data_IF_088197772788
#
_entry.id   IF_088197772788
#
_cell.length_a   1.000
_cell.length_b   1.000
_cell.length_c   1.000
_cell.angle_alpha   90.00
_cell.angle_beta   90.00
_cell.angle_gamma   90.00
#
_symmetry.space_group_name_H-M   'P 1'
#
loop_
_entity.id
_entity.type
_entity.pdbx_description
1 polymer ?
#
# COMPACT_ATOMS: atom_id res chain seq x y z
N UNK A 1 7.97 -4.52 -11.54
CA UNK A 1 6.83 -3.93 -13.15
C UNK A 1 8.00 -3.52 -13.81
N UNK A 2 8.05 -4.87 -14.95
CA UNK A 2 9.14 -4.09 -16.29
C UNK A 2 8.12 -4.24 -17.48
N UNK A 3 8.57 -3.54 -18.60
CA UNK A 3 7.84 -3.44 -19.98
C UNK A 3 8.71 -3.92 -20.98
N UNK A 4 8.73 -4.79 -22.22
CA UNK A 4 9.87 -5.10 -23.53
C UNK A 4 8.37 -4.02 -24.84
N UNK A 5 9.62 -3.42 -24.86
CA UNK A 5 9.49 -2.94 -26.67
C UNK A 5 9.62 -3.78 -27.60
N UNK A 6 8.49 -3.70 -28.24
CA UNK A 6 8.60 -4.12 -29.45
C UNK A 6 9.91 -3.51 -30.89
N UNK A 7 10.46 -4.48 -31.03
CA UNK A 7 11.47 -4.35 -32.30
C UNK A 7 10.65 -3.84 -33.46
N UNK A 8 10.81 -2.47 -34.30
CA UNK A 8 10.11 -2.32 -35.59
C UNK A 8 10.76 -3.15 -36.26
N UNK A 9 9.93 -3.90 -36.61
CA UNK A 9 9.86 -5.36 -37.84
C UNK A 9 10.77 -5.41 -38.80
N UNK A 10 11.98 -4.40 -38.76
CA UNK A 10 12.49 -3.68 -39.87
C UNK A 10 14.33 -3.20 -39.86
N UNK A 11 14.51 -3.26 -38.27
CA UNK A 11 15.47 -3.19 -37.92
C UNK A 11 16.20 -4.32 -37.08
N UNK A 12 17.21 -4.85 -36.90
CA UNK A 12 18.37 -5.47 -36.28
C UNK A 12 17.75 -5.87 -35.13
N UNK A 13 17.48 -6.64 -34.15
CA UNK A 13 17.75 -7.22 -32.50
C UNK A 13 17.83 -6.09 -31.42
N UNK A 14 19.00 -5.58 -32.32
CA UNK A 14 19.42 -4.04 -31.41
C UNK A 14 18.63 -2.95 -30.70
N UNK A 15 17.31 -3.42 -31.08
CA UNK A 15 16.16 -1.87 -30.77
C UNK A 15 15.30 -2.65 -29.94
N UNK A 16 15.45 -3.86 -29.43
CA UNK A 16 14.43 -4.02 -28.16
C UNK A 16 15.15 -3.34 -26.63
N UNK A 17 13.95 -2.52 -26.95
CA UNK A 17 14.00 -1.78 -24.69
C UNK A 17 13.21 -2.37 -24.04
N UNK A 18 14.11 -2.72 -22.86
CA UNK A 18 13.89 -3.12 -21.70
C UNK A 18 13.59 -2.20 -20.34
N UNK A 19 12.50 -1.84 -20.37
CA UNK A 19 11.86 -0.82 -18.80
C UNK A 19 11.77 -1.66 -17.92
N UNK A 20 12.55 -1.30 -16.98
CA UNK A 20 12.30 -2.09 -15.27
C UNK A 20 12.74 -0.92 -14.76
N UNK A 21 11.56 -0.83 -13.56
CA UNK A 21 11.20 0.26 -12.53
C UNK A 21 12.86 -0.21 -11.56
N UNK A 22 13.64 1.58 -11.43
CA UNK A 22 14.70 1.19 -10.61
C UNK A 22 15.90 0.79 -11.95
N UNK A 23 15.70 0.62 -12.72
CA UNK A 23 16.95 0.76 -13.78
C UNK A 23 16.89 1.84 -14.68
N UNK A 24 17.79 2.18 -15.47
CA UNK A 24 18.06 2.67 -16.90
C UNK A 24 17.28 2.01 -17.88
N UNK A 25 16.89 2.35 -18.83
CA UNK A 25 16.37 1.99 -19.88
C UNK A 25 17.41 1.25 -20.22
N UNK A 26 16.93 -0.34 -20.83
CA UNK A 26 18.28 -0.99 -21.21
C UNK A 26 17.96 -1.57 -22.57
N UNK A 27 18.60 -1.98 -23.26
CA UNK A 27 18.77 -2.51 -24.44
C UNK A 27 18.96 -4.48 -24.42
N UNK A 28 18.51 -5.32 -24.94
CA UNK A 28 18.92 -7.02 -25.28
C UNK A 28 19.93 -6.71 -25.95
N UNK A 29 20.97 -7.37 -25.29
CA UNK A 29 22.22 -8.06 -26.59
C UNK A 29 21.61 -9.24 -27.58
N UNK A 30 22.34 -10.06 -27.70
CA UNK A 30 22.23 -11.23 -28.38
C UNK A 30 22.72 -12.51 -27.54
N UNK A 31 23.19 -12.24 -26.13
CA UNK A 31 23.23 -13.37 -25.21
C UNK A 31 21.86 -13.30 -24.42
N UNK A 32 21.07 -12.34 -24.69
CA UNK A 32 19.87 -11.76 -23.65
C UNK A 32 20.05 -11.38 -22.49
N UNK A 33 21.65 -10.64 -22.21
CA UNK A 33 22.02 -10.04 -21.21
C UNK A 33 21.44 -8.59 -21.62
N UNK A 34 21.26 -7.59 -20.70
CA UNK A 34 20.54 -6.48 -20.11
C UNK A 34 21.34 -5.34 -20.59
N UNK A 35 22.06 -4.53 -21.31
CA UNK A 35 22.60 -3.46 -21.38
C UNK A 35 21.82 -2.26 -21.15
N UNK A 36 22.75 -1.21 -20.86
CA UNK A 36 22.43 0.02 -20.77
C UNK A 36 22.21 0.82 -21.80
N UNK A 37 20.99 1.20 -22.52
CA UNK A 37 20.74 1.53 -23.68
C UNK A 37 21.37 3.29 -23.46
N UNK A 38 22.27 3.19 -24.41
CA UNK A 38 23.63 4.69 -24.34
C UNK A 38 22.09 5.56 -24.82
N UNK A 39 21.70 5.95 -26.05
CA UNK A 39 20.79 6.62 -26.71
C UNK A 39 19.71 7.18 -25.48
N UNK A 40 19.47 6.80 -24.21
CA UNK A 40 18.64 6.85 -23.35
C UNK A 40 19.37 7.12 -21.90
N UNK A 41 20.67 7.04 -21.98
CA UNK A 41 21.59 7.45 -21.14
C UNK A 41 21.16 8.81 -19.83
N UNK A 42 20.70 9.48 -20.70
CA UNK A 42 20.55 10.97 -20.31
C UNK A 42 18.99 10.46 -19.33
N UNK A 43 17.89 9.59 -19.46
CA UNK A 43 17.15 9.89 -18.64
C UNK A 43 17.12 9.44 -17.64
N UNK A 44 17.96 9.31 -17.08
CA UNK A 44 18.53 8.31 -15.73
C UNK A 44 17.65 6.61 -15.68
N UNK A 45 17.03 6.47 -14.64
CA UNK A 45 16.75 5.41 -14.62
C UNK A 45 15.01 5.40 -14.15
N UNK A 46 14.19 4.23 -15.01
CA UNK A 46 12.49 4.17 -14.91
C UNK A 46 12.07 4.10 -13.43
N UNK A 47 11.21 5.06 -12.99
CA UNK A 47 11.09 5.52 -11.64
C UNK A 47 9.61 5.02 -11.52
N UNK A 48 8.43 5.17 -12.60
CA UNK A 48 7.30 4.73 -12.81
C UNK A 48 6.91 3.89 -14.68
N UNK A 49 6.43 2.49 -14.24
CA UNK A 49 5.72 2.22 -15.20
C UNK A 49 4.16 1.64 -14.72
N UNK A 50 3.28 2.31 -15.58
CA UNK A 50 1.62 2.36 -15.47
C UNK A 50 1.12 2.04 -16.72
N UNK A 51 -0.28 1.21 -16.43
CA UNK A 51 -1.36 1.81 -17.71
C UNK A 51 -2.48 2.55 -17.41
N UNK A 52 -2.37 3.67 -18.07
CA UNK A 52 -3.39 4.36 -18.00
C UNK A 52 -4.78 4.37 -18.56
N UNK A 53 -6.03 4.82 -18.38
CA UNK A 53 -7.33 4.17 -19.19
C UNK A 53 -7.56 3.82 -20.57
N UNK A 54 -6.74 4.24 -21.45
CA UNK A 54 -6.53 4.29 -22.66
C UNK A 54 -6.13 2.88 -22.94
N UNK A 55 -5.08 2.19 -21.63
CA UNK A 55 -4.40 0.85 -22.59
C UNK A 55 -3.32 0.99 -22.67
N UNK A 56 -2.25 2.59 -22.34
CA UNK A 56 -0.92 2.63 -22.73
C UNK A 56 -0.30 2.91 -21.65
N UNK A 57 1.23 2.04 -21.64
CA UNK A 57 1.66 2.37 -20.58
C UNK A 57 2.75 3.01 -20.52
N UNK A 58 3.05 4.24 -19.49
CA UNK A 58 3.41 5.21 -19.22
C UNK A 58 4.51 5.04 -18.75
N UNK A 59 5.60 5.46 -19.16
CA UNK A 59 7.21 5.40 -18.02
C UNK A 59 7.40 6.51 -18.22
N UNK A 60 7.80 6.71 -16.65
CA UNK A 60 8.72 7.50 -15.83
C UNK A 60 9.72 7.56 -15.80
N UNK A 61 10.97 8.80 -15.63
CA UNK A 61 12.09 8.44 -15.54
C UNK A 61 12.54 9.97 -14.58
N UNK A 62 13.49 9.37 -14.54
CA UNK A 62 14.46 10.01 -13.01
C UNK A 62 14.81 11.63 -13.17
N UNK A 63 14.93 11.53 -14.76
CA UNK A 63 15.15 13.18 -15.24
C UNK A 63 14.15 13.78 -15.65
N UNK A 64 13.28 13.27 -14.82
CA UNK A 64 11.05 13.91 -15.35
C UNK A 64 11.00 13.36 -17.23
N UNK A 65 11.80 12.61 -17.72
CA UNK A 65 11.18 12.02 -19.56
C UNK A 65 10.46 11.30 -18.91
N UNK A 66 8.93 11.26 -19.56
CA UNK A 66 7.69 10.46 -19.71
C UNK A 66 7.98 9.40 -20.95
N UNK A 67 7.87 8.54 -21.30
CA UNK A 67 7.26 7.72 -22.54
C UNK A 67 5.89 7.51 -22.35
N UNK A 68 5.00 7.41 -23.43
CA UNK A 68 3.58 6.72 -23.61
C UNK A 68 4.02 5.77 -24.53
N UNK A 69 3.87 4.12 -24.28
CA UNK A 69 3.59 3.14 -25.33
C UNK A 69 2.70 3.03 -25.38
N UNK A 70 1.66 2.55 -27.05
CA UNK A 70 0.28 1.61 -26.67
C UNK A 70 0.58 0.04 -26.57
N UNK A 71 -0.08 -0.27 -26.66
CA UNK A 71 -0.58 -1.53 -26.17
C UNK A 71 -0.01 -2.89 -26.98
N UNK A 72 -0.07 -2.21 -28.14
CA UNK A 72 0.86 -3.01 -29.59
C UNK A 72 2.45 -2.78 -29.87
N UNK A 73 3.18 -2.04 -29.06
CA UNK A 73 4.11 -1.79 -29.21
C UNK A 73 4.84 -2.20 -27.58
N UNK A 74 3.84 -2.92 -27.07
CA UNK A 74 4.64 -4.00 -25.66
C UNK A 74 4.53 -5.02 -26.30
N UNK A 75 5.66 -6.57 -26.31
CA UNK A 75 5.52 -7.51 -26.61
C UNK A 75 5.37 -8.44 -25.13
N UNK A 76 5.89 -8.02 -23.76
CA UNK A 76 6.16 -8.39 -22.63
C UNK A 76 5.75 -7.73 -21.68
N UNK A 77 5.26 -7.98 -20.78
CA UNK A 77 4.68 -7.03 -19.51
C UNK A 77 4.62 -8.00 -18.04
N UNK A 78 5.12 -7.56 -17.38
CA UNK A 78 5.08 -8.54 -16.02
C UNK A 78 5.06 -7.44 -14.35
N UNK A 79 3.88 -7.58 -13.35
CA UNK A 79 4.10 -6.83 -12.18
C UNK A 79 4.29 -7.98 -11.12
N UNK A 80 5.24 -7.15 -10.06
CA UNK A 80 5.90 -8.51 -9.45
C UNK A 80 4.83 -8.92 -8.57
N UNK A 81 3.88 -10.03 -8.63
CA UNK A 81 2.63 -10.38 -8.63
C UNK A 81 3.39 -11.63 -7.61
N UNK A 82 4.60 -12.00 -7.47
CA UNK A 82 4.93 -12.96 -6.70
C UNK A 82 6.32 -12.63 -6.42
N UNK A 83 6.13 -13.14 -4.73
CA UNK A 83 7.23 -12.52 -3.63
C UNK A 83 8.80 -12.86 -4.39
N UNK A 84 9.26 -12.87 -5.61
CA UNK A 84 10.48 -13.05 -6.34
C UNK A 84 11.06 -11.66 -6.90
N UNK A 85 12.48 -11.01 -6.30
CA UNK A 85 13.05 -10.52 -6.89
C UNK A 85 13.05 -9.91 -8.24
N UNK A 86 13.13 -8.76 -8.61
CA UNK A 86 13.53 -8.37 -10.06
C UNK A 86 13.78 -8.90 -11.02
N UNK A 87 15.21 -9.47 -10.50
CA UNK A 87 15.83 -10.42 -11.03
C UNK A 87 15.38 -12.08 -11.71
N UNK A 88 14.43 -12.40 -10.39
CA UNK A 88 13.70 -13.61 -10.56
C UNK A 88 12.89 -13.59 -11.94
N UNK A 89 12.11 -12.62 -11.98
CA UNK A 89 11.17 -12.12 -13.06
C UNK A 89 11.90 -11.82 -13.76
N UNK A 90 12.89 -11.40 -14.44
CA UNK A 90 13.82 -10.68 -15.55
C UNK A 90 14.35 -12.44 -16.15
N UNK A 91 14.45 -12.91 -15.58
CA UNK A 91 15.36 -14.35 -15.45
C UNK A 91 14.10 -15.80 -16.24
N UNK A 92 12.83 -15.55 -15.89
CA UNK A 92 11.87 -15.94 -16.12
C UNK A 92 11.54 -16.11 -18.08
N UNK A 93 11.74 -15.07 -18.09
CA UNK A 93 11.93 -14.20 -19.42
C UNK A 93 12.84 -14.42 -20.43
N UNK A 94 14.27 -14.70 -19.88
CA UNK A 94 15.53 -14.89 -20.17
C UNK A 94 16.39 -14.20 -20.26
N UNK A 95 16.18 -13.10 -19.67
CA UNK A 95 16.69 -11.78 -19.05
C UNK A 95 18.34 -11.69 -18.17
N UNK A 96 19.37 -11.44 -18.35
CA UNK A 96 20.14 -11.12 -17.30
C UNK A 96 20.17 -9.89 -17.17
N UNK A 97 20.24 -8.92 -15.90
CA UNK A 97 20.09 -7.80 -15.33
C UNK A 97 21.75 -7.67 -15.66
N UNK A 98 22.28 -5.76 -16.12
CA UNK A 98 23.02 -5.59 -15.74
C UNK A 98 23.88 -5.61 -14.26
N UNK A 99 25.02 -6.13 -14.27
CA UNK A 99 25.94 -6.08 -12.84
C UNK A 99 26.00 -4.67 -12.48
N UNK A 100 24.49 -4.47 -11.31
CA UNK A 100 24.05 -2.92 -10.54
C UNK A 100 25.62 -3.17 -9.78
N UNK A 101 25.80 -1.44 -10.02
CA UNK A 101 27.02 -1.08 -9.12
C UNK A 101 26.30 -0.88 -6.76
N UNK A 102 25.19 -2.03 -7.11
CA UNK A 102 25.29 -1.79 -5.84
C UNK A 102 26.41 -2.17 -4.83
N UNK A 103 26.57 -1.30 -3.86
CA UNK A 103 27.75 -1.50 -3.05
C UNK A 103 27.59 -3.25 -2.67
N UNK A 104 27.83 -4.02 -2.35
CA UNK A 104 28.01 -5.60 -1.90
C UNK A 104 28.60 -5.40 -0.32
N UNK A 105 26.75 -5.94 -0.14
CA UNK A 105 26.48 -6.35 1.26
C UNK A 105 27.68 -6.91 2.35
N UNK A 106 28.62 -6.36 2.87
CA UNK A 106 29.73 -6.75 3.93
C UNK A 106 29.43 -7.71 4.67
N UNK A 107 30.19 -8.72 4.95
CA UNK A 107 29.97 -10.03 5.89
C UNK A 107 29.96 -9.42 7.28
N UNK A 108 31.13 -8.34 7.56
CA UNK A 108 30.51 -7.24 8.65
C UNK A 108 29.08 -6.98 8.71
N UNK A 109 28.72 -6.12 7.83
CA UNK A 109 27.52 -5.77 7.83
C UNK A 109 26.61 -6.67 8.45
N UNK A 110 26.16 -7.83 7.59
CA UNK A 110 25.98 -9.07 7.99
C UNK A 110 25.60 -9.39 9.61
N UNK A 111 26.89 -9.19 9.67
CA UNK A 111 26.88 -9.62 11.44
C UNK A 111 26.10 -8.55 12.35
N UNK A 112 26.55 -7.03 11.97
CA UNK A 112 25.79 -6.08 12.59
C UNK A 112 24.55 -6.17 12.35
N UNK A 113 24.22 -6.38 11.53
CA UNK A 113 22.32 -6.64 10.85
C UNK A 113 21.82 -7.60 12.03
N UNK A 114 22.34 -8.74 11.86
CA UNK A 114 22.66 -10.08 12.73
C UNK A 114 22.57 -9.97 14.07
N UNK A 115 22.75 -8.76 14.84
CA UNK A 115 23.28 -8.40 16.22
C UNK A 115 22.16 -7.43 16.45
N UNK A 116 21.80 -7.27 15.60
CA UNK A 116 20.54 -5.70 15.85
C UNK A 116 18.92 -6.53 16.05
N UNK A 117 18.37 -6.47 16.87
CA UNK A 117 17.19 -6.81 17.67
C UNK A 117 17.06 -8.60 16.53
N UNK A 118 17.91 -9.67 17.35
CA UNK A 118 18.45 -10.80 17.03
C UNK A 118 17.10 -11.81 17.22
N UNK A 119 16.13 -11.44 18.01
CA UNK A 119 14.71 -11.74 18.31
C UNK A 119 13.79 -10.77 17.85
N UNK A 120 12.83 -10.94 17.48
CA UNK A 120 11.33 -10.15 17.37
C UNK A 120 10.39 -10.94 17.33
N UNK A 121 9.15 -10.92 18.53
CA UNK A 121 8.64 -11.44 18.96
C UNK A 121 7.03 -10.94 18.57
N UNK A 122 6.51 -10.91 17.74
CA UNK A 122 5.17 -10.27 17.47
C UNK A 122 3.87 -10.66 18.28
N UNK A 123 3.36 -9.85 19.10
CA UNK A 123 2.48 -9.65 19.91
C UNK A 123 0.74 -9.95 19.04
N UNK A 124 -0.33 -10.76 19.34
CA UNK A 124 -1.73 -10.84 19.06
C UNK A 124 -2.31 -10.14 19.56
N UNK A 125 -2.17 -9.31 20.83
CA UNK A 125 -3.08 -8.76 21.17
C UNK A 125 -2.45 -7.11 21.68
N UNK A 126 -2.85 -6.18 21.93
CA UNK A 126 -2.72 -4.66 21.99
C UNK A 126 -1.92 -4.56 23.02
N UNK A 127 -0.70 -4.46 23.52
CA UNK A 127 -0.37 -4.36 25.16
C UNK A 127 -0.68 -3.13 25.82
N UNK A 128 -0.64 -3.42 27.19
CA UNK A 128 -1.23 -2.30 28.33
C UNK A 128 -0.06 -0.97 27.85
N UNK A 129 1.33 -1.35 27.62
CA UNK A 129 2.35 0.01 27.99
C UNK A 129 2.79 -0.46 26.48
N UNK A 130 2.86 0.62 25.86
CA UNK A 130 3.74 0.58 24.41
C UNK A 130 4.47 1.88 23.98
N UNK A 131 5.38 1.89 22.77
CA UNK A 131 5.75 2.69 21.86
C UNK A 131 5.09 2.65 20.68
N UNK A 132 4.40 3.56 19.87
CA UNK A 132 4.34 4.19 19.11
C UNK A 132 4.71 4.26 18.17
N UNK A 133 5.21 3.55 16.71
CA UNK A 133 6.17 4.06 16.43
C UNK A 133 5.90 4.19 14.59
N UNK A 134 6.60 5.42 13.84
CA UNK A 134 6.61 5.31 12.39
C UNK A 134 7.82 5.89 12.06
N UNK A 135 7.69 5.74 10.70
CA UNK A 135 9.17 6.47 10.07
C UNK A 135 8.21 6.98 8.32
N UNK A 136 9.20 8.07 8.50
CA UNK A 136 8.94 8.69 7.19
C UNK A 136 10.41 8.11 6.11
N UNK A 137 10.38 7.48 4.91
CA UNK A 137 11.70 7.40 4.05
C UNK A 137 12.27 8.11 2.80
N UNK A 138 13.36 8.73 2.69
CA UNK A 138 13.71 9.18 1.61
C UNK A 138 14.68 8.45 0.82
N UNK A 139 14.74 8.20 -0.87
CA UNK A 139 15.19 7.69 -1.36
C UNK A 139 16.48 7.85 -1.49
N UNK A 140 17.29 6.73 -1.88
CA UNK A 140 18.66 7.25 -1.56
C UNK A 140 19.65 7.42 -2.89
N UNK A 141 20.41 8.19 -3.34
CA UNK A 141 20.91 9.02 -4.70
C UNK A 141 22.46 9.17 -3.94
N UNK A 142 23.04 8.55 -5.46
CA UNK A 142 24.35 8.66 -5.54
C UNK A 142 24.97 10.28 -6.66
N UNK A 143 26.06 11.03 -5.99
CA UNK A 143 26.12 11.93 -6.82
C UNK A 143 27.17 11.83 -7.69
N UNK A 144 27.53 11.75 -9.37
CA UNK A 144 28.71 11.38 -9.91
C UNK A 144 28.47 12.72 -11.34
N UNK A 145 29.95 13.07 -10.96
CA UNK A 145 30.00 14.22 -11.95
C UNK A 145 30.75 13.84 -12.76
N UNK A 146 29.70 14.24 -14.27
CA UNK A 146 30.70 13.63 -15.82
C UNK A 146 30.53 14.82 -16.56
N UNK A 147 31.75 15.34 -16.66
CA UNK A 147 32.19 16.69 -17.18
C UNK A 147 31.71 18.35 -16.23
N UNK A 148 30.58 18.93 -16.77
CA UNK A 148 30.51 19.82 -16.22
C UNK A 148 29.05 19.73 -15.23
N UNK A 149 28.30 18.58 -15.62
CA UNK A 149 27.19 18.38 -14.97
C UNK A 149 27.42 17.59 -13.63
N UNK A 150 26.66 17.89 -12.45
CA UNK A 150 26.25 16.62 -11.32
C UNK A 150 25.02 15.48 -11.92
N UNK A 151 25.48 14.56 -12.14
CA UNK A 151 24.31 13.60 -12.26
C UNK A 151 24.07 12.94 -10.75
N UNK A 152 22.84 13.16 -10.78
CA UNK A 152 22.48 12.06 -9.32
C UNK A 152 21.41 10.80 -9.79
N UNK A 153 21.75 9.91 -9.30
CA UNK A 153 21.61 8.43 -9.47
C UNK A 153 21.09 7.46 -8.61
N UNK A 154 19.60 7.07 -8.50
CA UNK A 154 19.73 6.31 -7.13
C UNK A 154 20.63 5.50 -7.05
N UNK A 155 21.11 5.07 -5.70
CA UNK A 155 21.95 3.86 -5.35
C UNK A 155 21.03 3.44 -4.14
N UNK A 156 21.93 2.36 -4.14
CA UNK A 156 21.82 1.53 -2.82
C UNK A 156 22.82 1.04 -1.66
N UNK A 157 22.70 1.65 -0.72
CA UNK A 157 23.85 1.84 0.23
C UNK A 157 23.68 0.19 1.45
N UNK A 158 24.59 -0.44 1.02
CA UNK A 158 24.43 -1.76 1.98
C UNK A 158 23.10 -2.76 1.55
N UNK A 159 23.06 -2.90 0.53
CA UNK A 159 21.24 -3.49 -0.50
C UNK A 159 20.11 -2.54 0.22
N UNK A 160 19.97 -1.47 0.54
CA UNK A 160 18.93 -0.16 0.71
C UNK A 160 18.52 0.24 -0.58
N UNK A 161 17.20 0.50 -1.23
CA UNK A 161 17.21 1.70 -1.86
C UNK A 161 17.07 3.22 -0.97
N UNK A 162 16.40 2.75 -0.15
CA UNK A 162 15.72 4.30 0.61
C UNK A 162 16.40 3.93 2.42
N UNK A 163 16.40 5.20 3.08
CA UNK A 163 16.95 5.30 4.58
C UNK A 163 15.44 6.03 5.11
N UNK A 164 15.81 5.96 6.35
CA UNK A 164 14.68 6.73 7.54
C UNK A 164 15.12 8.20 7.09
N UNK A 165 14.07 9.00 6.85
CA UNK A 165 14.20 10.63 7.27
C UNK A 165 13.43 10.80 8.23
N UNK A 166 12.29 10.92 8.65
CA UNK A 166 11.82 10.85 9.86
C UNK A 166 11.65 9.94 11.07
N UNK A 167 12.00 9.66 12.09
CA UNK A 167 11.61 8.39 12.70
C UNK A 167 10.61 8.92 14.26
N UNK A 168 9.39 8.47 14.40
CA UNK A 168 8.58 9.11 15.71
C UNK A 168 8.21 8.35 16.70
N UNK A 169 8.13 8.67 17.59
CA UNK A 169 8.01 7.70 18.77
C UNK A 169 6.80 8.13 19.76
N UNK A 170 6.03 7.57 20.02
CA UNK A 170 4.85 8.21 21.04
C UNK A 170 4.28 6.40 21.82
N UNK A 171 4.50 7.36 23.40
CA UNK A 171 4.43 6.21 24.23
C UNK A 171 2.91 6.19 24.74
N UNK A 172 2.20 4.97 24.95
CA UNK A 172 1.28 5.22 25.75
C UNK A 172 1.03 3.48 26.57
N UNK A 173 -0.29 4.05 27.46
CA UNK A 173 -0.55 3.15 28.40
C UNK A 173 -2.01 2.83 28.58
N UNK A 174 -2.77 2.02 28.23
CA UNK A 174 -3.79 2.43 27.38
C UNK A 174 -4.32 3.47 26.72
N UNK A 175 -5.13 4.28 27.52
CA UNK A 175 -5.58 5.51 26.07
C UNK A 175 -4.74 6.86 26.63
N UNK A 176 -4.06 6.62 27.72
CA UNK A 176 -3.12 7.71 28.49
C UNK A 176 -2.34 8.21 27.70
N UNK A 177 -1.48 8.94 27.49
CA UNK A 177 -0.24 9.18 26.70
C UNK A 177 0.70 9.19 27.90
N UNK A 178 1.95 8.74 27.63
CA UNK A 178 3.12 8.74 28.75
C UNK A 178 4.24 9.65 28.34
N UNK A 179 5.59 10.13 29.22
CA UNK A 179 6.53 10.58 28.70
C UNK A 179 7.29 10.34 27.72
N UNK A 180 7.07 9.64 26.96
CA UNK A 180 7.71 9.30 26.23
C UNK A 180 7.46 9.92 24.84
N UNK A 181 8.31 11.13 24.36
CA UNK A 181 8.07 11.49 22.89
C UNK A 181 9.62 11.75 22.35
N UNK A 182 9.31 11.20 21.18
CA UNK A 182 10.33 11.09 19.87
C UNK A 182 10.26 11.72 18.82
N UNK A 183 10.59 13.13 18.30
CA UNK A 183 9.98 13.09 17.03
C UNK A 183 11.27 13.62 16.32
N UNK A 184 12.22 12.89 15.69
CA UNK A 184 13.80 13.05 14.66
C UNK A 184 13.82 12.84 13.77
N UNK A 185 14.81 13.77 12.73
CA UNK A 185 14.77 13.60 11.18
C UNK A 185 16.31 13.19 11.22
N UNK A 186 16.39 12.76 10.28
CA UNK A 186 17.86 12.22 9.47
C UNK A 186 18.24 12.64 8.59
N UNK A 187 19.20 13.47 8.37
CA UNK A 187 19.95 13.56 7.28
C UNK A 187 21.59 12.77 6.77
N UNK A 188 20.67 11.82 6.15
CA UNK A 188 21.36 10.56 5.16
C UNK A 188 22.12 11.54 3.95
N UNK A 189 23.56 12.07 3.82
CA UNK A 189 24.16 12.48 3.06
C UNK A 189 23.76 11.82 1.51
N UNK A 190 23.17 10.93 1.29
CA UNK A 190 22.58 10.30 0.04
C UNK A 190 21.01 10.37 0.44
N UNK A 191 20.73 11.45 0.82
CA UNK A 191 19.23 12.15 0.27
C UNK A 191 19.46 12.91 -0.99
N UNK A 192 18.07 13.15 -1.37
CA UNK A 192 17.94 14.52 -2.27
C UNK A 192 18.35 15.61 -1.59
N UNK A 193 18.34 16.75 -2.04
CA UNK A 193 18.54 17.87 -1.76
C UNK A 193 16.79 18.52 -1.13
N UNK A 194 15.75 18.18 -1.61
CA UNK A 194 14.72 17.98 -2.07
C UNK A 194 14.23 17.56 -0.17
N UNK A 195 14.23 16.40 0.35
CA UNK A 195 14.33 15.60 1.18
C UNK A 195 15.03 16.40 2.37
N UNK A 196 15.96 17.17 2.07
CA UNK A 196 16.95 18.01 3.28
C UNK A 196 16.10 19.43 3.19
N UNK A 197 15.71 19.82 2.39
CA UNK A 197 14.68 21.22 2.22
C UNK A 197 13.24 20.63 2.96
N UNK A 198 12.68 19.71 2.79
CA UNK A 198 11.85 18.91 3.36
C UNK A 198 12.00 19.05 4.88
N UNK A 199 12.77 18.67 5.65
CA UNK A 199 13.19 18.24 6.68
C UNK A 199 13.74 20.12 7.61
N UNK A 200 14.24 21.07 6.76
CA UNK A 200 14.46 22.11 7.26
C UNK A 200 13.20 23.13 7.07
N UNK A 201 12.61 22.87 6.15
CA UNK A 201 11.40 23.59 6.48
C UNK A 201 10.06 23.00 7.67
N UNK A 202 9.96 21.57 7.75
CA UNK A 202 9.28 20.99 8.70
C UNK A 202 10.27 21.47 10.20
N UNK A 203 11.45 21.32 10.42
CA UNK A 203 12.19 21.99 12.00
C UNK A 203 12.36 22.98 12.14
N UNK A 204 12.46 24.09 10.87
CA UNK A 204 12.45 25.48 11.24
C UNK A 204 13.93 26.02 11.40
N UNK A 205 14.78 24.92 11.27
CA UNK A 205 16.23 25.27 11.55
C UNK A 205 16.86 25.72 10.30
N UNK A 206 18.07 26.03 11.01
CA UNK A 206 18.62 26.70 10.45
C UNK A 206 19.95 25.72 9.27
N UNK A 207 20.50 25.60 8.12
CA UNK A 207 21.25 24.33 7.97
C UNK A 207 22.41 23.76 8.59
N UNK A 208 23.02 24.41 8.77
CA UNK A 208 24.08 24.27 10.50
C UNK A 208 23.71 23.43 11.36
N UNK A 209 22.58 23.61 11.87
CA UNK A 209 21.97 23.43 13.30
C UNK A 209 21.10 21.68 13.24
N UNK A 210 20.62 21.75 11.61
CA UNK A 210 19.46 20.97 11.23
C UNK A 210 20.61 19.62 10.94
N UNK A 211 21.78 19.82 10.43
CA UNK A 211 22.86 18.64 9.81
C UNK A 211 23.29 18.31 11.36
N UNK A 212 23.57 19.00 12.20
CA UNK A 212 23.84 18.69 13.88
C UNK A 212 23.07 17.90 14.35
N UNK A 213 21.92 18.29 14.38
CA UNK A 213 20.42 18.00 15.23
C UNK A 213 20.16 16.42 14.23
N UNK A 214 19.77 16.12 12.90
CA UNK A 214 19.47 15.18 12.14
C UNK A 214 21.01 14.61 11.60
N UNK A 215 21.67 14.40 12.24
CA UNK A 215 23.23 13.66 12.31
C UNK A 215 22.64 12.26 12.48
N UNK A 216 22.39 11.85 11.72
CA UNK A 216 21.87 10.24 11.78
C UNK A 216 22.36 8.91 13.06
N UNK A 217 23.74 8.95 13.61
CA UNK A 217 24.28 8.66 14.88
C UNK A 217 23.89 9.57 15.68
N UNK A 218 23.62 10.60 15.92
CA UNK A 218 23.06 11.14 17.07
C UNK A 218 21.80 10.86 17.17
N UNK A 219 21.17 10.86 16.17
CA UNK A 219 19.63 10.28 16.40
C UNK A 219 19.20 9.33 17.12
N UNK A 220 19.98 8.31 16.31
CA UNK A 220 20.14 7.18 16.54
C UNK A 220 20.50 6.34 17.98
N UNK A 221 21.56 6.83 18.43
CA UNK A 221 22.26 6.96 19.95
C UNK A 221 20.92 7.52 20.77
N UNK A 222 20.31 8.95 20.27
CA UNK A 222 19.30 9.31 20.97
C UNK A 222 17.84 8.29 21.27
N UNK A 223 17.49 7.81 20.12
CA UNK A 223 16.58 6.59 20.23
C UNK A 223 17.20 5.28 20.52
N UNK A 224 18.14 5.21 21.11
CA UNK A 224 18.36 3.83 21.75
C UNK A 224 17.85 4.24 23.19
N UNK A 225 18.92 5.37 23.85
CA UNK A 225 18.50 6.05 25.13
C UNK A 225 17.04 6.22 25.13
N UNK A 226 16.37 7.19 24.50
CA UNK A 226 15.27 7.17 25.25
C UNK A 226 13.67 6.36 25.07
N UNK A 227 13.78 5.58 24.16
CA UNK A 227 12.97 4.44 22.97
C UNK A 227 13.30 3.60 23.83
N UNK A 228 14.21 2.85 22.91
CA UNK A 228 14.69 1.35 23.01
C UNK A 228 15.29 0.90 24.76
N UNK A 229 15.71 1.57 25.51
CA UNK A 229 16.12 1.59 27.10
C UNK A 229 14.90 1.22 27.68
N UNK A 230 13.67 2.21 27.23
CA UNK A 230 13.02 1.86 28.23
C UNK A 230 11.96 0.66 27.84
N UNK A 231 12.74 -0.39 26.87
CA UNK A 231 11.78 -1.58 26.56
C UNK A 231 10.80 -2.21 26.72
N UNK A 232 9.48 -1.26 26.21
CA UNK A 232 8.30 -1.23 26.33
C UNK A 232 8.32 -1.93 24.56
N UNK A 233 6.99 -2.67 24.62
CA UNK A 233 6.93 -3.21 22.82
C UNK A 233 6.49 -2.02 22.19
N UNK A 234 7.19 -2.40 21.22
CA UNK A 234 6.86 -1.30 19.82
C UNK A 234 5.38 -1.57 18.88
N UNK A 235 4.33 -0.38 18.99
CA UNK A 235 3.64 -0.87 17.96
C UNK A 235 3.87 -0.25 17.17
N UNK A 236 3.38 -0.88 15.36
CA UNK A 236 3.61 -0.36 14.15
C UNK A 236 2.36 -0.39 13.87
N UNK A 237 1.59 0.83 12.61
CA UNK A 237 0.80 0.09 11.56
C UNK A 237 1.16 -1.00 10.90
N UNK A 238 2.01 -1.15 9.89
CA UNK A 238 2.58 -2.31 8.94
C UNK A 238 4.08 -2.20 9.22
N UNK A 239 5.02 -3.41 10.24
CA UNK A 239 6.14 -3.50 10.72
C UNK A 239 6.74 -3.19 9.36
N UNK A 240 6.70 -3.74 8.29
CA UNK A 240 7.43 -4.45 7.25
C UNK A 240 8.70 -3.67 7.09
N UNK A 241 8.42 -2.36 6.72
CA UNK A 241 9.22 -1.47 6.11
C UNK A 241 9.93 -0.74 7.30
N UNK A 242 8.99 0.39 8.28
CA UNK A 242 9.61 0.42 9.48
C UNK A 242 10.83 -0.35 10.52
N UNK A 243 10.41 -1.37 10.26
CA UNK A 243 11.82 -2.32 11.40
C UNK A 243 12.52 -2.41 10.42
N UNK A 244 12.79 -2.93 9.35
CA UNK A 244 13.49 -3.91 8.18
C UNK A 244 14.69 -2.06 7.91
N UNK A 245 13.67 -0.89 7.95
CA UNK A 245 14.57 -0.13 7.79
C UNK A 245 15.26 0.53 8.96
N UNK A 246 14.67 0.59 9.91
CA UNK A 246 15.47 1.24 11.50
C UNK A 246 16.52 -0.13 11.94
N UNK A 247 16.29 -1.65 11.71
CA UNK A 247 17.27 -2.49 11.65
C UNK A 247 18.87 -2.04 10.81
N UNK A 248 18.33 -1.44 9.48
CA UNK A 248 19.55 -1.45 8.55
C UNK A 248 19.62 -0.06 8.92
N UNK A 249 19.40 1.08 9.66
CA UNK A 249 20.16 2.21 9.94
C UNK A 249 20.70 1.72 11.32
N UNK A 250 20.51 1.05 12.13
CA UNK A 250 21.02 1.01 13.66
C UNK A 250 22.10 0.16 12.87
N UNK A 251 21.97 -0.64 12.25
CA UNK A 251 23.22 -1.92 11.69
C UNK A 251 24.40 -1.42 11.08
N UNK A 252 23.99 -0.53 10.85
CA UNK A 252 24.90 0.90 9.51
C UNK A 252 26.47 1.44 10.30
N UNK A 253 25.62 2.04 11.51
CA UNK A 253 25.97 2.72 12.30
C UNK A 253 26.59 1.58 13.46
N UNK A 254 26.27 0.41 13.48
CA UNK A 254 26.46 -0.55 14.80
C UNK A 254 28.02 -0.19 15.35
N UNK A 255 29.07 -0.15 14.53
CA UNK A 255 30.99 0.10 15.23
C UNK A 255 30.38 1.63 15.91
N UNK A 256 29.89 2.64 15.69
CA UNK A 256 29.90 4.14 16.28
C UNK A 256 29.07 3.85 17.87
N UNK A 257 27.97 3.10 18.04
CA UNK A 257 27.79 2.70 19.25
C UNK A 257 28.92 2.03 20.40
N UNK A 258 28.43 2.49 21.58
CA UNK A 258 29.05 1.95 23.00
C UNK A 258 29.05 0.63 22.98
N UNK A 259 29.15 -0.09 23.83
CA UNK A 259 28.96 -1.45 24.02
C UNK A 259 27.83 -1.51 24.63
N UNK A 260 27.32 -0.53 25.51
CA UNK A 260 26.24 -0.33 26.21
C UNK A 260 24.69 -0.34 24.93
N UNK A 261 24.89 0.65 24.60
CA UNK A 261 23.66 0.79 23.35
C UNK A 261 23.99 -0.63 22.35
N UNK A 262 24.70 -1.27 22.37
CA UNK A 262 25.00 -2.28 21.65
C UNK A 262 24.20 -3.54 22.58
N UNK A 263 24.88 -3.60 23.34
CA UNK A 263 23.66 -4.67 23.99
C UNK A 263 22.16 -4.21 24.32
N UNK A 264 22.10 -3.16 23.95
CA UNK A 264 20.45 -2.95 24.34
C UNK A 264 20.18 -3.15 22.99
N UNK A 265 20.16 -2.84 21.70
CA UNK A 265 20.32 -3.55 20.47
C UNK A 265 20.43 -5.06 20.51
N UNK A 266 20.75 -5.39 21.46
CA UNK A 266 21.32 -7.40 20.90
C UNK A 266 20.20 -7.89 22.14
N UNK A 267 19.24 -7.33 22.58
CA UNK A 267 18.09 -7.65 23.00
C UNK A 267 16.82 -8.54 22.32
N UNK A 268 15.68 -8.72 23.11
CA UNK A 268 14.66 -9.18 22.19
C UNK A 268 13.86 -8.17 21.91
N UNK A 269 13.48 -8.32 20.69
CA UNK A 269 12.45 -6.91 20.49
C UNK A 269 11.17 -7.36 20.41
N UNK A 270 10.14 -7.13 21.26
CA UNK A 270 8.60 -7.20 20.90
C UNK A 270 7.98 -5.88 19.99
N UNK A 271 6.91 -6.94 19.41
CA UNK A 271 6.36 -5.68 18.65
C UNK A 271 4.95 -6.31 18.20
N UNK A 272 4.14 -5.47 18.47
CA UNK A 272 2.85 -5.44 17.92
C UNK A 272 2.35 -4.76 16.14
N UNK A 273 1.72 -5.54 15.32
CA UNK A 273 1.11 -5.16 14.31
C UNK A 273 0.00 -4.39 13.64
N UNK A 274 -0.14 -3.83 13.67
CA UNK A 274 -2.30 -2.88 13.50
C UNK A 274 -2.82 -3.07 12.47
N UNK A 275 -1.81 -3.25 11.38
CA UNK A 275 -2.39 -4.03 9.60
C UNK A 275 -3.09 -5.37 10.01
N UNK A 276 -2.02 -6.32 10.82
CA UNK A 276 -2.18 -7.79 11.21
C UNK A 276 -3.56 -7.94 12.09
N UNK A 277 -3.68 -6.82 12.91
CA UNK A 277 -4.74 -6.90 14.42
C UNK A 277 -5.96 -6.40 13.45
N UNK A 278 -5.90 -5.36 12.28
CA UNK A 278 -7.04 -5.16 11.58
C UNK A 278 -7.75 -6.38 10.84
N UNK A 279 -6.81 -6.51 10.21
CA UNK A 279 -6.97 -8.19 9.36
C UNK A 279 -7.85 -9.50 10.45
N UNK A 280 -7.40 -9.71 12.04
CA UNK A 280 -8.49 -10.42 12.80
C UNK A 280 -9.63 -9.95 12.92
N UNK A 281 -9.88 -8.18 13.33
CA UNK A 281 -11.04 -7.82 13.47
C UNK A 281 -12.16 -7.78 12.71
N UNK A 282 -11.21 -7.66 11.31
CA UNK A 282 -12.17 -8.06 10.33
C UNK A 282 -12.71 -9.50 9.95
N UNK A 283 -11.89 -10.72 10.03
CA UNK A 283 -12.17 -11.53 9.46
C UNK A 283 -12.72 -12.58 10.97
N UNK A 284 -13.08 -11.34 12.14
CA UNK A 284 -13.86 -11.94 13.39
C UNK A 284 -14.82 -13.16 13.38
N UNK A 285 -15.53 -12.52 11.94
CA UNK A 285 -17.28 -12.83 11.52
C UNK A 285 -17.36 -13.91 10.24
N UNK A 286 -16.19 -13.95 9.76
CA UNK A 286 -15.94 -14.66 8.45
C UNK A 286 -16.01 -16.60 8.73
N UNK A 287 -16.93 -16.86 8.39
CA UNK A 287 -17.17 -18.66 8.32
C UNK A 287 -16.17 -18.96 7.19
N UNK A 288 -16.41 -18.17 5.94
CA UNK A 288 -15.89 -19.11 5.31
C UNK A 288 -14.42 -19.06 4.71
N UNK A 289 -13.35 -17.78 5.21
CA UNK A 289 -11.87 -17.45 4.64
C UNK A 289 -11.94 -17.04 5.99
N UNK A 290 -10.99 -17.93 7.25
CA UNK A 290 -10.77 -17.31 8.09
C UNK A 290 -8.96 -16.15 7.94
N UNK A 291 -8.39 -16.56 6.53
CA UNK A 291 -7.27 -16.06 6.23
C UNK A 291 -7.52 -15.31 5.25
N UNK A 292 -8.48 -14.55 5.10
CA UNK A 292 -8.38 -13.21 4.42
C UNK A 292 -7.42 -12.56 4.66
N UNK A 293 -6.65 -11.83 3.78
CA UNK A 293 -5.86 -10.74 3.74
C UNK A 293 -6.06 -9.58 2.86
N UNK A 294 -6.34 -8.26 3.83
CA UNK A 294 -7.20 -6.96 3.44
C UNK A 294 -5.69 -6.10 3.77
N UNK A 295 -5.15 -5.69 2.59
CA UNK A 295 -4.40 -4.76 2.45
C UNK A 295 -4.85 -3.09 2.32
N UNK A 296 -5.46 -2.61 3.84
CA UNK A 296 -5.88 -1.38 4.18
C UNK A 296 -4.92 -0.53 4.40
N UNK A 297 -4.56 0.84 3.82
CA UNK A 297 -3.58 1.77 4.42
C UNK A 297 -4.17 2.50 5.68
N UNK A 298 -3.45 3.18 6.05
CA UNK A 298 -3.64 3.53 7.61
C UNK A 298 -4.90 4.48 7.72
N UNK A 299 -4.46 5.35 6.77
CA UNK A 299 -5.33 6.57 6.65
C UNK A 299 -6.62 6.19 6.11
N UNK A 300 -6.69 5.34 5.18
CA UNK A 300 -8.08 4.72 4.80
C UNK A 300 -9.03 3.71 5.75
N UNK A 301 -8.29 3.20 6.74
CA UNK A 301 -9.11 2.70 7.87
C UNK A 301 -9.35 3.53 8.79
N UNK A 302 -8.20 4.89 9.16
CA UNK A 302 -8.66 6.12 10.39
C UNK A 302 -10.15 7.00 9.28
N UNK A 303 -10.23 7.07 8.28
CA UNK A 303 -11.63 7.16 7.68
C UNK A 303 -12.74 6.99 7.99
N UNK A 304 -12.21 5.20 7.95
CA UNK A 304 -13.57 4.05 8.06
C UNK A 304 -14.02 4.60 9.31
N UNK A 305 -12.87 4.73 10.87
CA UNK A 305 -13.34 4.88 12.22
C UNK A 305 -13.12 6.28 12.42
N UNK A 306 -14.11 7.55 11.44
CA UNK A 306 -14.31 8.88 11.66
C UNK A 306 -12.55 9.33 12.26
N UNK A 307 -11.50 8.92 12.24
CA UNK A 307 -10.29 9.37 12.64
C UNK A 307 -9.48 10.24 11.41
N UNK A 308 -8.98 11.35 11.74
CA UNK A 308 -8.40 12.43 10.63
C UNK A 308 -6.96 12.90 10.90
N UNK A 309 -6.79 11.90 10.07
CA UNK A 309 -4.87 12.77 10.17
C UNK A 309 -4.75 14.01 8.64
N UNK A 310 -4.78 15.60 9.67
CA UNK A 310 -4.57 16.44 8.49
C UNK A 310 -3.54 16.64 7.98
N UNK A 311 -2.24 15.60 8.57
CA UNK A 311 -0.70 16.05 7.99
C UNK A 311 -0.54 14.38 7.62
N UNK A 312 -1.19 13.49 7.14
CA UNK A 312 -0.19 12.14 6.15
C UNK A 312 1.13 12.26 5.56
N UNK A 313 1.46 11.43 5.73
CA UNK A 313 3.06 11.19 5.47
C UNK A 313 4.11 12.38 6.28
N UNK A 314 3.60 12.06 7.49
CA UNK A 314 4.27 12.78 8.63
C UNK A 314 4.07 11.74 9.92
N UNK A 315 5.22 10.70 10.33
CA UNK A 315 5.63 10.21 11.18
C UNK A 315 5.06 10.17 12.30
N UNK A 316 5.31 11.50 13.27
CA UNK A 316 4.71 12.20 14.47
C UNK A 316 3.30 11.62 14.26
N UNK A 317 2.40 12.33 12.82
CA UNK A 317 0.97 12.31 13.12
C UNK A 317 0.53 10.88 12.47
N UNK A 318 1.11 9.91 11.68
CA UNK A 318 0.72 8.72 11.29
C UNK A 318 0.97 7.79 12.66
N UNK A 319 2.01 8.17 13.56
CA UNK A 319 2.16 7.41 15.05
C UNK A 319 0.90 7.53 15.79
N UNK A 320 0.72 9.04 16.02
CA UNK A 320 -0.67 8.92 17.25
C UNK A 320 -1.91 8.68 16.13
N UNK A 321 -2.02 8.55 14.69
CA UNK A 321 -3.03 8.24 14.09
C UNK A 321 -3.30 6.82 14.58
N UNK A 322 -2.19 6.20 14.10
CA UNK A 322 -2.04 4.85 14.31
C UNK A 322 -2.66 3.95 15.73
N UNK A 323 -2.08 4.77 17.16
CA UNK A 323 -2.79 4.55 18.14
C UNK A 323 -3.81 4.69 17.87
N UNK A 324 -4.66 6.15 17.56
CA UNK A 324 -5.90 6.15 17.79
C UNK A 324 -6.72 4.83 16.80
N UNK A 325 -6.32 4.38 15.52
CA UNK A 325 -6.87 2.94 15.05
C UNK A 325 -7.03 1.98 15.85
N UNK A 326 -5.61 1.63 16.31
CA UNK A 326 -5.71 0.14 17.14
C UNK A 326 -6.72 0.29 18.52
N UNK A 327 -6.40 1.31 18.66
CA UNK A 327 -7.80 1.20 20.07
C UNK A 327 -9.04 1.67 19.29
N UNK A 328 -9.43 2.01 18.49
CA UNK A 328 -11.09 2.06 18.32
C UNK A 328 -11.23 0.44 17.46
N UNK A 329 -10.15 -0.05 16.88
CA UNK A 329 -10.79 -1.56 16.19
C UNK A 329 -10.59 -2.33 17.42
N UNK A 330 -9.87 -1.77 18.53
CA UNK A 330 -10.02 -2.84 19.72
C UNK A 330 -11.35 -2.67 20.35
N UNK A 331 -12.27 -1.57 20.40
CA UNK A 331 -13.54 -1.55 21.04
C UNK A 331 -14.68 -2.19 19.48
N UNK A 332 -13.89 -2.20 18.52
CA UNK A 332 -14.90 -2.90 17.65
C UNK A 332 -14.62 -4.38 18.00
N UNK A 333 -13.80 -4.93 18.17
CA UNK A 333 -12.93 -6.35 18.63
C UNK A 333 -13.98 -6.86 19.65
N UNK A 334 -14.21 -6.11 20.72
CA UNK A 334 -15.02 -6.46 21.81
C UNK A 334 -16.44 -6.58 21.74
N UNK A 335 -16.84 -5.57 20.72
CA UNK A 335 -18.63 -5.80 20.57
C UNK A 335 -18.87 -7.33 19.90
N UNK A 336 -20.20 -7.72 20.78
CA UNK A 336 -20.97 -8.76 19.68
C UNK A 336 -21.14 -7.98 17.98
N UNK A 337 -21.00 -9.45 17.34
CA UNK A 337 -21.29 -9.44 15.55
C UNK A 337 -23.21 -9.55 15.72
N UNK A 338 -23.70 -8.63 15.00
CA UNK A 338 -25.03 -8.49 14.77
C UNK A 338 -25.31 -9.52 13.68
N UNK A 339 -25.70 -10.62 14.10
CA UNK A 339 -26.27 -11.57 13.33
C UNK A 339 -27.76 -11.81 12.68
N UNK A 340 -27.91 -11.65 11.20
CA UNK A 340 -28.61 -11.06 10.75
C UNK A 340 -29.64 -12.26 10.14
N UNK A 341 -30.72 -12.40 10.99
CA UNK A 341 -31.94 -13.33 10.20
C UNK A 341 -31.99 -13.00 9.29
N UNK A 342 -32.32 -14.40 8.40
CA UNK A 342 -32.86 -14.33 7.38
C UNK A 342 -34.04 -13.71 6.99
N UNK A 343 -33.96 -12.49 6.46
CA UNK A 343 -34.91 -11.94 5.50
C UNK A 343 -36.69 -12.40 5.09
N UNK A 344 -37.25 -12.22 6.19
CA UNK A 344 -38.80 -12.94 5.96
C UNK A 344 -39.81 -11.49 5.17
N UNK A 345 -40.31 -12.21 4.18
CA UNK A 345 -41.54 -11.35 3.66
C UNK A 345 -42.48 -10.78 4.90
N UNK A 346 -42.93 -9.57 4.73
CA UNK A 346 -43.96 -8.77 5.80
C UNK A 346 -44.93 -9.81 5.67
N UNK A 347 -45.65 -10.39 6.70
CA UNK A 347 -46.60 -11.15 6.70
C UNK A 347 -47.80 -9.85 7.04
N UNK A 348 -48.21 -9.65 5.61
CA UNK A 348 -49.51 -8.33 5.47
C UNK A 348 -50.11 -9.01 7.54
N UNK A 349 -49.91 -8.15 8.70
CA UNK A 349 -51.33 -8.65 9.70
C UNK A 349 -51.91 -7.78 9.38
N UNK A 350 -52.80 -8.45 8.95
CA UNK A 350 -54.55 -8.12 9.26
C UNK A 350 -54.43 -7.51 10.55
N UNK A 351 -54.38 -6.00 10.78
CA UNK A 351 -54.69 -5.69 11.65
C UNK A 351 -56.94 -5.70 11.77
N UNK A 352 -56.98 -5.82 13.10
CA UNK A 352 -58.77 -6.04 12.94
C UNK A 352 -58.93 -4.59 12.74
N UNK A 353 -59.10 -4.39 11.53
CA UNK A 353 -59.67 -3.24 10.85
C UNK A 353 -61.30 -2.80 11.39
N UNK A 354 -61.87 -2.25 12.27
CA UNK A 354 -62.97 -1.84 12.57
C UNK A 354 -63.75 -1.37 11.21
N UNK A 355 -64.52 -2.41 10.51
CA UNK A 355 -65.01 -2.52 8.75
C UNK A 355 -66.29 -1.72 9.21
N UNK A 356 -66.31 -0.25 8.80
CA UNK A 356 -67.65 0.21 8.15
C UNK A 356 -67.82 -0.96 6.69
N UNK A 357 -68.52 -1.40 6.67
CA UNK A 357 -69.14 -2.15 5.61
C UNK A 357 -69.28 -1.40 3.97
N UNK A 358 -68.64 -1.56 3.09
CA UNK A 358 -68.25 -1.06 1.81
C UNK A 358 -68.12 -2.60 0.66
N UNK A 359 -68.85 -2.71 -0.01
CA UNK A 359 -69.25 -3.86 -0.89
C UNK A 359 -68.28 -4.63 -1.04
N UNK A 360 -67.44 -5.68 -1.23
CA UNK A 360 -66.48 -6.67 -2.09
C UNK A 360 -66.79 -6.23 -3.60
N UNK A 361 -65.41 -5.86 -4.17
CA UNK A 361 -65.53 -5.85 -5.81
C UNK A 361 -64.11 -6.57 -5.78
N UNK A 362 -64.35 -8.11 -6.40
CA UNK A 362 -63.22 -9.33 -6.40
C UNK A 362 -61.91 -9.31 -7.26
N UNK A 363 -60.92 -8.83 -6.95
CA UNK A 363 -59.95 -8.71 -7.94
C UNK A 363 -59.67 -9.66 -8.56
N UNK A 364 -60.14 -9.81 -9.38
CA UNK A 364 -59.68 -10.97 -10.94
C UNK A 364 -58.38 -10.95 -11.03
N UNK A 365 -57.50 -12.71 -10.23
CA UNK A 365 -56.11 -12.79 -10.81
C UNK A 365 -56.72 -12.62 -12.67
N UNK A 366 -55.28 -12.14 -13.11
CA UNK A 366 -55.77 -11.98 -14.21
C UNK A 366 -54.29 -13.45 -15.59
N UNK A 367 -55.37 -13.41 -15.66
CA UNK A 367 -54.48 -14.98 -16.63
C UNK A 367 -53.80 -14.33 -17.75
N UNK A 368 -53.19 -15.04 -18.40
CA UNK A 368 -51.88 -14.58 -20.18
C UNK A 368 -53.47 -14.52 -20.71
N UNK A 369 -54.30 -15.51 -21.17
CA UNK A 369 -55.23 -14.99 -22.21
C UNK A 369 -55.80 -13.59 -21.91
N UNK A 370 -56.30 -13.13 -20.81
CA UNK A 370 -56.80 -11.89 -20.47
C UNK A 370 -56.27 -10.67 -21.02
N UNK A 371 -54.59 -10.83 -20.91
CA UNK A 371 -53.17 -9.89 -21.67
C UNK A 371 -53.63 -10.19 -23.05
N UNK A 372 -53.95 -11.30 -23.55
CA UNK A 372 -53.79 -11.27 -25.02
C UNK A 372 -55.26 -10.92 -25.79
N UNK A 373 -56.24 -10.56 -25.68
CA UNK A 373 -57.47 -9.89 -25.03
C UNK A 373 -57.51 -8.78 -25.54
N UNK A 374 -56.62 -7.88 -24.57
CA UNK A 374 -56.59 -6.40 -23.89
C UNK A 374 -55.47 -6.10 -25.33
N UNK A 375 -54.62 -6.58 -25.62
CA UNK A 375 -53.50 -6.35 -27.03
C UNK A 375 -54.10 -6.71 -28.14
N UNK A 376 -55.05 -7.86 -28.31
CA UNK A 376 -55.35 -7.36 -29.53
C UNK A 376 -56.71 -6.45 -29.75
N UNK A 377 -57.52 -5.86 -28.78
CA UNK A 377 -58.08 -4.95 -28.78
C UNK A 377 -57.59 -3.24 -28.89
N UNK A 378 -56.33 -3.62 -28.76
CA UNK A 378 -55.68 -2.17 -29.16
C UNK A 378 -55.06 -1.35 -27.91
N UNK A 379 -55.18 -2.03 -26.66
CA UNK A 379 -54.32 -1.51 -25.78
C UNK A 379 -52.92 -1.73 -25.81
N UNK A 380 -51.61 -0.92 -25.21
CA UNK A 380 -50.48 -0.78 -25.01
C UNK A 380 -50.29 -1.76 -23.69
N UNK A 381 -49.39 -2.19 -23.99
CA UNK A 381 -48.59 -3.16 -22.46
C UNK A 381 -48.64 -2.08 -21.29
N UNK A 382 -48.46 -1.18 -21.45
CA UNK A 382 -48.16 0.11 -19.46
C UNK A 382 -49.74 -0.21 -19.49
N UNK A 383 -50.45 -0.13 -20.47
CA UNK A 383 -51.63 0.35 -19.66
C UNK A 383 -52.84 -0.89 -18.99
N UNK A 384 -51.91 -2.40 -20.34
CA UNK A 384 -52.62 -3.58 -19.29
C UNK A 384 -52.05 -3.49 -17.45
N UNK A 385 -50.44 -3.16 -18.04
CA UNK A 385 -49.27 -3.50 -16.88
C UNK A 385 -50.65 -2.40 -15.49
N UNK A 386 -50.37 -1.28 -15.86
CA UNK A 386 -51.53 -0.62 -14.89
C UNK A 386 -52.29 -0.49 -14.37
N UNK A 387 -53.34 -1.07 -15.47
CA UNK A 387 -54.66 -2.20 -14.80
C UNK A 387 -54.67 -3.00 -13.78
N UNK A 388 -53.59 -4.17 -14.00
CA UNK A 388 -53.30 -4.99 -13.56
C UNK A 388 -52.68 -5.13 -12.16
N UNK A 389 -51.90 -4.42 -12.18
CA UNK A 389 -50.58 -4.17 -11.20
C UNK A 389 -49.87 -5.00 -11.28
N UNK A 390 -49.42 -5.07 -12.93
CA UNK A 390 -47.81 -6.42 -12.90
C UNK A 390 -46.91 -4.90 -14.08
N UNK A 391 -45.96 -6.07 -13.81
CA UNK A 391 -45.09 -5.39 -14.58
C UNK A 391 -45.05 -5.46 -16.64
N UNK A 392 -44.79 -4.51 -17.40
CA UNK A 392 -44.86 -4.03 -18.26
C UNK A 392 -44.08 -5.52 -18.87
N UNK A 393 -43.28 -6.24 -18.81
CA UNK A 393 -42.33 -7.13 -19.22
C UNK A 393 -43.31 -8.38 -18.94
N UNK A 394 -44.03 -8.58 -18.39
CA UNK A 394 -44.75 -9.82 -17.45
C UNK A 394 -45.87 -9.73 -18.42
N UNK A 395 -46.56 -8.78 -18.92
CA UNK A 395 -47.88 -8.73 -19.89
C UNK A 395 -47.25 -8.93 -21.12
N UNK A 396 -45.79 -8.57 -21.67
CA UNK A 396 -45.27 -8.87 -22.97
C UNK A 396 -44.82 -10.40 -22.64
N UNK A 397 -44.32 -10.97 -21.84
CA UNK A 397 -43.82 -12.09 -22.03
C UNK A 397 -45.25 -13.45 -22.29
N UNK A 398 -46.31 -12.66 -21.34
CA UNK A 398 -47.23 -13.55 -21.63
C UNK A 398 -47.91 -13.79 -22.85
N UNK A 399 -47.99 -12.20 -23.74
CA UNK A 399 -48.79 -12.27 -25.13
C UNK A 399 -47.45 -13.08 -26.21
N UNK A 400 -46.23 -12.82 -25.89
CA UNK A 400 -45.67 -13.51 -26.66
C UNK A 400 -45.28 -15.19 -26.76
N UNK A 401 -45.61 -15.63 -25.47
CA UNK A 401 -45.55 -17.14 -25.48
C UNK A 401 -46.59 -17.55 -25.59
N UNK A 402 -47.86 -16.46 -25.82
CA UNK A 402 -49.59 -17.28 -26.65
C UNK A 402 -49.45 -17.11 -27.97
N UNK A 403 -48.61 -16.48 -28.60
CA UNK A 403 -48.28 -16.51 -29.93
C UNK A 403 -47.27 -17.29 -30.85
N UNK A 404 -46.45 -18.32 -29.94
CA UNK A 404 -45.97 -19.12 -30.31
C UNK A 404 -46.53 -20.39 -30.52
N UNK A 405 -47.55 -20.59 -30.38
CA UNK A 405 -48.07 -21.88 -30.93
C UNK A 405 -49.53 -21.88 -31.81
#
# INVERSE_FOLDING_TARGET
>A
MFAERRALDRLPRENHFVYIVDYPICQVDRSGQLMVAKNFASWGEITQITIDPHQRFVIKSTSGHCLTLGAKKIVNYGTDADDGSVGTLLKRYGYVLPTTTATPVTDQFRQHLAAVFPKVTTLTAIPERYAVIDCEFGILFGSQRQGDTLVQRRVSVLGEKAGIFQLAVLGFAGNQAMDLFFNRYLDNANFSAEIKLRGLKETQLTLAEYETQASPVRVLKDFIHKVIARQLPLVFWDQSNDLRLLRHALATHFAEFSVAEQMLLGKSLVVFDGSAYTNLVINRSNHAKKDAHHFLPLNGVAGLLNIFNPHQHNALWDAQTTHCVVNALAKIQETQPVILAQPRPATCGTSPAVIPAVSTSQQLVPTATTFCQLRSAGRTYREIAQQFGVSTSTVWRAVQQATRV
#
